data_IF_124385577107
#
_entry.id   IF_124385577107
#
_cell.length_a   1.000
_cell.length_b   1.000
_cell.length_c   1.000
_cell.angle_alpha   90.00
_cell.angle_beta   90.00
_cell.angle_gamma   90.00
#
_symmetry.space_group_name_H-M   'P 1'
#
loop_
_entity.id
_entity.type
_entity.pdbx_description
1 polymer ?
#
# COMPACT_ATOMS: atom_id res chain seq x y z
N UNK A 1 -14.34 15.26 22.40
CA UNK A 1 -13.00 15.41 22.06
C UNK A 1 -13.08 14.33 20.48
N UNK A 2 -12.96 14.33 19.27
CA UNK A 2 -13.05 14.32 18.07
C UNK A 2 -11.73 13.41 17.47
N UNK A 3 -12.11 12.12 16.69
CA UNK A 3 -10.72 11.51 16.50
C UNK A 3 -11.10 10.93 15.04
N UNK A 4 -10.03 10.96 14.36
CA UNK A 4 -10.37 10.52 12.43
C UNK A 4 -9.87 9.18 12.13
N UNK A 5 -10.81 8.36 11.90
CA UNK A 5 -10.11 6.89 11.34
C UNK A 5 -9.64 7.02 10.08
N UNK A 6 -8.83 6.38 9.11
CA UNK A 6 -8.33 5.91 7.71
C UNK A 6 -7.88 5.10 7.70
N UNK A 7 -8.83 4.31 6.60
CA UNK A 7 -8.98 3.04 5.96
C UNK A 7 -8.52 3.28 4.80
N UNK A 8 -7.59 3.15 4.45
CA UNK A 8 -6.93 2.55 2.45
C UNK A 8 -6.99 1.41 1.97
N UNK A 9 -7.99 0.62 1.57
CA UNK A 9 -8.69 -0.06 1.45
C UNK A 9 -8.03 -0.07 -0.65
N UNK A 10 -8.19 -1.57 -1.19
CA UNK A 10 -7.48 -1.27 -2.90
C UNK A 10 -8.38 -0.31 -3.43
N UNK A 11 -9.59 -0.28 -3.71
CA UNK A 11 -10.56 0.41 -4.55
C UNK A 11 -11.19 1.82 -3.94
N UNK A 12 -11.03 2.37 -2.68
CA UNK A 12 -11.55 3.62 -1.93
C UNK A 12 -10.45 4.05 -0.95
N UNK A 13 -10.34 5.13 -0.63
CA UNK A 13 -9.96 5.80 1.29
C UNK A 13 -11.54 5.64 2.11
N UNK A 14 -11.18 4.80 2.35
CA UNK A 14 -12.97 5.77 3.80
C UNK A 14 -12.34 6.08 5.15
N UNK A 15 -13.26 7.04 5.28
CA UNK A 15 -12.67 7.40 6.62
C UNK A 15 -13.94 8.10 7.20
N UNK A 16 -13.63 8.15 8.49
CA UNK A 16 -14.40 8.45 9.86
C UNK A 16 -14.14 9.53 10.55
N UNK A 17 -15.19 10.31 10.96
CA UNK A 17 -15.17 11.30 12.18
C UNK A 17 -15.73 10.37 13.46
N UNK A 18 -15.18 10.38 14.61
CA UNK A 18 -15.90 9.47 15.92
C UNK A 18 -15.77 10.54 17.31
N UNK A 19 -16.80 10.23 17.88
CA UNK A 19 -15.85 10.70 19.39
C UNK A 19 -15.44 10.29 19.99
N UNK A 20 -15.59 10.52 21.29
CA UNK A 20 -14.91 9.96 22.47
C UNK A 20 -15.30 8.67 23.03
N UNK A 21 -16.73 8.97 22.92
CA UNK A 21 -18.10 7.47 22.83
C UNK A 21 -17.97 6.51 21.86
N UNK A 22 -16.88 7.05 21.18
CA UNK A 22 -17.74 5.73 20.17
C UNK A 22 -18.89 5.91 18.93
N UNK A 23 -19.31 7.34 18.88
CA UNK A 23 -20.45 7.89 18.17
C UNK A 23 -19.89 8.08 16.78
N UNK A 24 -20.20 7.77 15.79
CA UNK A 24 -20.06 8.30 14.43
C UNK A 24 -20.68 9.58 13.73
N UNK A 25 -19.88 10.48 13.60
CA UNK A 25 -20.36 11.87 12.82
C UNK A 25 -20.65 11.93 11.51
N UNK A 26 -19.58 11.29 10.89
CA UNK A 26 -19.57 11.29 9.05
C UNK A 26 -18.46 10.50 9.02
N UNK A 27 -19.24 9.69 7.84
CA UNK A 27 -18.27 8.59 7.18
C UNK A 27 -18.08 9.25 5.42
N UNK A 28 -16.74 9.47 5.13
CA UNK A 28 -16.48 9.91 3.52
C UNK A 28 -15.58 8.89 3.25
N UNK A 29 -16.09 8.22 1.67
CA UNK A 29 -15.55 7.50 0.62
C UNK A 29 -14.88 7.97 -0.51
N UNK A 30 -14.11 7.51 -0.61
CA UNK A 30 -13.36 8.45 -1.82
C UNK A 30 -12.34 7.49 -2.55
N UNK A 31 -12.94 7.42 -4.50
CA UNK A 31 -12.51 6.17 -4.95
C UNK A 31 -11.25 6.70 -5.62
N UNK A 32 -10.48 5.41 -5.86
CA UNK A 32 -8.57 6.05 -6.98
C UNK A 32 -8.85 4.93 -7.49
N UNK A 33 -8.17 5.20 -8.90
CA UNK A 33 -8.01 4.14 -9.26
C UNK A 33 -7.07 3.05 -9.35
N UNK A 34 -7.32 1.66 -10.56
CA UNK A 34 -6.39 0.36 -10.48
C UNK A 34 -6.18 0.21 -11.54
N UNK A 35 -4.74 -0.10 -11.57
CA UNK A 35 -4.41 -0.18 -13.17
C UNK A 35 -3.84 -1.55 -13.70
N UNK A 36 -4.17 -1.97 -14.30
CA UNK A 36 -4.07 -3.68 -14.91
C UNK A 36 -2.55 -3.53 -16.45
N UNK A 37 -1.67 -3.33 -16.04
CA UNK A 37 -0.85 -3.04 -17.15
C UNK A 37 -0.55 -3.89 -18.12
N UNK A 38 -0.43 -5.36 -16.92
CA UNK A 38 -0.51 -6.72 -17.88
C UNK A 38 -1.39 -7.69 -17.40
N UNK A 39 -1.72 -8.71 -17.97
CA UNK A 39 -2.49 -9.98 -17.21
C UNK A 39 -2.13 -9.89 -16.19
N UNK A 40 -2.63 -10.24 -14.86
CA UNK A 40 -2.24 -10.85 -13.46
C UNK A 40 -1.62 -9.95 -12.83
N UNK A 41 -1.20 -8.45 -13.53
CA UNK A 41 -0.71 -7.19 -12.65
C UNK A 41 -1.56 -6.63 -11.85
N UNK A 42 -1.47 -5.78 -11.01
CA UNK A 42 -2.33 -5.05 -10.32
C UNK A 42 -1.23 -3.78 -9.52
N UNK A 43 -1.77 -2.36 -10.21
CA UNK A 43 -0.87 -1.06 -9.25
C UNK A 43 -1.64 -0.43 -9.26
N UNK A 44 -1.21 0.60 -8.29
CA UNK A 44 -1.58 1.96 -8.04
C UNK A 44 -0.64 3.37 -7.72
N UNK A 45 -1.04 4.47 -7.90
CA UNK A 45 0.02 5.70 -7.85
C UNK A 45 -0.51 5.88 -5.99
N UNK A 46 0.94 6.15 -5.41
CA UNK A 46 0.66 6.24 -4.27
C UNK A 46 -0.28 7.73 -3.77
N UNK A 47 0.12 8.31 -4.90
CA UNK A 47 -0.42 9.72 -5.07
C UNK A 47 -1.58 10.11 -4.98
N UNK A 48 -2.41 9.18 -5.53
CA UNK A 48 -4.10 9.11 -5.54
C UNK A 48 -4.42 8.66 -3.96
N UNK A 49 -3.36 7.66 -3.38
CA UNK A 49 -3.80 7.50 -2.22
C UNK A 49 -3.79 8.94 -1.30
N UNK A 50 -2.73 9.66 -1.72
CA UNK A 50 -2.15 10.64 -0.35
C UNK A 50 -3.51 11.78 -0.93
N UNK A 51 -3.92 11.89 -2.15
CA UNK A 51 -4.64 13.20 -2.74
C UNK A 51 -6.35 12.64 -2.31
N UNK A 52 -6.46 12.08 -2.29
CA UNK A 52 -7.94 11.46 -2.19
C UNK A 52 -8.22 11.39 -0.14
N UNK A 53 -7.03 10.84 0.06
CA UNK A 53 -7.38 10.74 1.92
C UNK A 53 -6.76 12.69 1.91
N UNK A 54 -6.29 13.57 2.10
CA UNK A 54 -6.27 14.50 2.68
C UNK A 54 -8.16 15.72 1.53
N UNK A 55 -8.26 15.19 0.55
CA UNK A 55 -9.88 15.86 0.06
C UNK A 55 -10.72 15.07 0.74
N UNK A 56 -10.78 14.12 1.50
CA UNK A 56 -11.36 13.12 2.09
C UNK A 56 -11.50 13.67 3.60
N UNK A 57 -10.27 14.12 4.32
CA UNK A 57 -10.32 14.35 5.68
C UNK A 57 -11.15 16.40 5.44
N UNK A 58 -10.30 16.90 4.35
CA UNK A 58 -11.03 18.46 4.50
C UNK A 58 -13.00 17.66 4.21
N UNK A 59 -13.20 17.41 3.37
CA UNK A 59 -14.57 16.88 3.48
C UNK A 59 -15.08 16.58 4.94
N UNK A 60 -14.53 15.94 5.36
CA UNK A 60 -14.93 15.03 7.23
C UNK A 60 -14.94 16.13 7.82
N UNK A 61 -14.29 17.18 7.61
CA UNK A 61 -14.06 18.01 8.67
C UNK A 61 -14.72 19.73 8.50
N UNK A 62 -15.42 19.56 7.33
CA UNK A 62 -15.68 20.86 6.63
C UNK A 62 -16.52 21.48 7.65
N UNK A 63 -17.56 20.86 8.58
CA UNK A 63 -18.42 21.09 9.33
C UNK A 63 -18.10 20.65 10.77
N UNK A 64 -17.14 20.44 11.61
CA UNK A 64 -16.35 20.27 12.55
C UNK A 64 -15.62 21.57 13.09
N UNK A 65 -15.20 21.54 14.60
CA UNK A 65 -14.98 22.46 15.43
C UNK A 65 -13.54 21.86 14.84
N UNK A 66 -12.67 21.87 14.13
CA UNK A 66 -11.39 21.07 13.94
C UNK A 66 -10.35 21.26 14.77
N UNK A 67 -10.63 22.16 16.11
CA UNK A 67 -9.91 21.95 17.15
C UNK A 67 -10.30 21.15 18.26
N UNK A 68 -10.96 20.57 18.03
CA UNK A 68 -11.61 19.64 18.77
C UNK A 68 -10.71 18.02 18.31
N UNK A 69 -10.34 18.04 17.00
CA UNK A 69 -9.65 16.67 16.25
C UNK A 69 -8.43 16.68 17.65
N UNK A 70 -8.44 15.42 17.86
CA UNK A 70 -6.92 14.95 19.04
C UNK A 70 -5.95 13.79 18.31
N UNK A 71 -6.46 13.20 17.41
CA UNK A 71 -5.92 12.06 16.83
C UNK A 71 -6.23 11.41 15.29
N UNK A 72 -5.44 11.19 14.90
CA UNK A 72 -5.59 10.29 13.30
C UNK A 72 -5.16 9.21 13.38
N UNK A 73 -5.78 8.10 13.47
CA UNK A 73 -5.21 6.67 13.25
C UNK A 73 -5.43 5.96 11.80
N UNK A 74 -4.55 5.18 11.15
CA UNK A 74 -4.76 4.44 10.08
C UNK A 74 -4.58 3.30 10.14
N UNK A 75 -5.71 2.36 8.95
CA UNK A 75 -5.69 1.32 8.36
C UNK A 75 -5.48 1.13 6.97
N UNK A 76 -5.11 -0.19 6.79
CA UNK A 76 -5.64 -0.21 4.79
C UNK A 76 -5.26 -1.81 4.08
N UNK A 77 -5.01 -1.75 3.40
CA UNK A 77 -4.22 -2.96 2.61
C UNK A 77 -3.02 -3.17 2.90
N UNK A 78 -2.64 -4.71 2.82
CA UNK A 78 -1.33 -5.00 3.48
C UNK A 78 -0.35 -5.14 1.96
N UNK A 79 0.96 -5.73 1.78
CA UNK A 79 1.59 -6.55 1.88
C UNK A 79 2.01 -5.62 0.42
N UNK A 80 1.33 -4.43 0.50
CA UNK A 80 1.73 -3.61 -1.16
C UNK A 80 3.15 -2.78 -1.12
N UNK A 81 3.55 -2.82 -2.04
CA UNK A 81 5.22 -2.71 -2.40
C UNK A 81 5.04 -0.91 -2.76
N UNK A 82 5.53 -0.10 -1.90
CA UNK A 82 6.10 1.35 -2.47
C UNK A 82 7.37 1.50 -2.23
N UNK A 83 7.99 1.75 -3.70
CA UNK A 83 9.56 2.14 -3.55
C UNK A 83 9.79 3.65 -3.84
N UNK A 84 11.07 4.73 -3.25
CA UNK A 84 11.39 5.55 -3.01
C UNK A 84 12.37 6.05 -3.42
N UNK A 85 13.06 6.92 -3.97
CA UNK A 85 14.41 7.46 -3.88
C UNK A 85 14.77 7.89 -2.95
N UNK A 86 16.01 8.62 -3.08
CA UNK A 86 16.75 9.45 -1.83
C UNK A 86 15.72 10.47 -0.95
N UNK A 87 15.45 10.65 -2.31
CA UNK A 87 15.07 12.28 -2.19
C UNK A 87 12.94 11.85 -1.68
N UNK A 88 12.66 10.60 -1.28
CA UNK A 88 11.30 10.06 -1.18
C UNK A 88 10.26 10.41 -2.17
N UNK A 89 10.94 10.51 -3.35
CA UNK A 89 10.30 10.60 -4.39
C UNK A 89 9.42 8.81 -5.11
N UNK A 90 8.49 9.04 -5.21
CA UNK A 90 7.87 7.54 -5.69
C UNK A 90 8.29 7.25 -6.83
N UNK A 91 9.00 5.80 -6.92
CA UNK A 91 9.84 5.92 -7.72
C UNK A 91 9.08 4.88 -9.50
N UNK A 92 8.22 3.98 -8.89
CA UNK A 92 7.37 3.51 -9.81
C UNK A 92 5.61 3.61 -8.94
N UNK A 93 4.29 3.00 -9.82
CA UNK A 93 3.19 2.10 -9.29
C UNK A 93 3.74 1.50 -8.07
N UNK A 94 2.63 1.18 -7.18
CA UNK A 94 3.13 0.51 -6.01
C UNK A 94 2.55 -1.00 -6.51
N UNK A 95 3.37 -2.01 -6.29
CA UNK A 95 2.72 -3.39 -6.62
C UNK A 95 1.82 -4.26 -5.63
N UNK A 96 0.56 -3.94 -5.48
CA UNK A 96 -0.49 -4.12 -4.58
C UNK A 96 -0.53 -6.38 -4.79
N UNK A 97 -1.05 -6.05 -3.35
CA UNK A 97 -1.53 -7.39 -2.45
C UNK A 97 -1.89 -8.83 -3.36
N UNK A 98 -2.87 -8.08 -4.76
CA UNK A 98 -3.13 -9.21 -5.36
C UNK A 98 -3.07 -9.23 -6.73
N UNK A 99 -1.12 -8.71 -7.05
CA UNK A 99 -0.53 -9.38 -8.21
C UNK A 99 -0.08 -10.14 -8.19
N UNK A 100 0.28 -10.76 -9.07
CA UNK A 100 0.77 -12.10 -9.53
C UNK A 100 1.88 -12.55 -9.95
N UNK A 101 2.89 -11.28 -10.15
CA UNK A 101 3.86 -11.11 -11.63
C UNK A 101 5.00 -11.59 -10.65
N UNK A 102 5.10 -11.94 -9.33
CA UNK A 102 6.40 -12.50 -8.97
C UNK A 102 6.56 -13.92 -8.16
N UNK A 103 5.74 -15.02 -9.19
CA UNK A 103 5.32 -16.20 -9.36
C UNK A 103 7.28 -17.08 -9.24
N UNK A 104 8.01 -16.30 -9.85
CA UNK A 104 9.03 -16.83 -9.76
C UNK A 104 10.31 -16.70 -8.78
N UNK A 105 10.19 -15.13 -8.22
CA UNK A 105 10.72 -15.05 -6.94
C UNK A 105 10.12 -15.53 -5.50
N UNK A 106 9.25 -15.86 -5.65
CA UNK A 106 8.06 -16.42 -4.92
C UNK A 106 8.65 -18.44 -4.77
N UNK A 107 8.26 -18.87 -5.99
CA UNK A 107 9.63 -20.28 -6.34
C UNK A 107 11.00 -20.18 -5.59
N UNK A 108 11.60 -19.35 -5.94
CA UNK A 108 12.94 -19.15 -5.25
C UNK A 108 13.19 -19.00 -3.49
N UNK A 109 12.41 -18.39 -2.95
CA UNK A 109 11.96 -18.50 -1.54
C UNK A 109 11.57 -19.45 -1.18
N UNK A 110 10.58 -19.87 -1.40
CA UNK A 110 10.30 -21.26 -0.87
C UNK A 110 11.43 -22.39 -1.10
N UNK A 111 11.71 -22.67 -2.80
CA UNK A 111 12.42 -23.82 -2.86
C UNK A 111 14.24 -23.53 -2.61
N UNK A 112 14.85 -22.50 -2.73
CA UNK A 112 16.13 -22.43 -2.21
C UNK A 112 16.10 -21.36 -1.03
N UNK A 113 15.88 -20.50 -0.66
CA UNK A 113 16.13 -20.23 1.00
C UNK A 113 15.21 -21.84 1.60
N UNK A 114 13.90 -22.11 1.15
CA UNK A 114 13.75 -23.44 2.14
C UNK A 114 12.19 -22.87 2.96
N UNK A 115 10.87 -23.52 2.69
CA UNK A 115 9.93 -23.11 3.14
C UNK A 115 9.80 -22.87 4.62
N UNK A 116 10.83 -24.02 5.37
CA UNK A 116 10.94 -24.22 6.75
C UNK A 116 11.71 -23.28 7.46
N UNK A 117 12.90 -22.63 6.76
CA UNK A 117 14.05 -21.85 6.85
C UNK A 117 12.83 -20.11 6.99
N UNK A 118 12.07 -19.88 6.03
CA UNK A 118 10.77 -18.94 5.82
C UNK A 118 10.66 -19.03 7.08
N UNK A 119 9.39 -20.52 7.44
CA UNK A 119 8.59 -20.40 8.60
C UNK A 119 9.48 -19.90 10.24
N UNK A 120 10.42 -20.78 10.01
CA UNK A 120 11.10 -20.01 11.09
C UNK A 120 11.45 -18.64 11.20
N UNK A 121 11.79 -17.87 10.63
CA UNK A 121 12.17 -16.24 10.86
C UNK A 121 11.16 -15.66 10.73
N UNK A 122 9.59 -15.71 9.36
CA UNK A 122 8.46 -15.00 9.01
C UNK A 122 7.59 -15.19 9.93
N UNK A 123 7.28 -16.82 10.23
CA UNK A 123 5.87 -17.48 10.62
C UNK A 123 5.19 -17.84 9.24
N UNK A 124 6.00 -17.78 8.18
CA UNK A 124 4.84 -18.10 6.71
C UNK A 124 6.30 -18.16 5.87
N UNK A 125 5.01 -18.99 4.84
CA UNK A 125 5.88 -19.12 3.46
C UNK A 125 5.60 -17.97 2.80
N UNK A 126 6.91 -17.97 1.37
CA UNK A 126 6.59 -16.69 0.16
C UNK A 126 5.29 -17.04 -0.25
N UNK A 127 4.45 -16.00 -0.92
CA UNK A 127 3.05 -16.15 -1.83
C UNK A 127 3.41 -14.68 -2.83
N UNK A 128 3.37 -14.72 -3.77
CA UNK A 128 2.98 -13.84 -4.75
C UNK A 128 2.75 -12.44 -4.18
N UNK A 129 1.25 -12.32 -3.46
CA UNK A 129 1.06 -11.02 -3.22
C UNK A 129 1.87 -10.85 -1.52
N UNK A 130 2.84 -11.41 -0.96
CA UNK A 130 3.50 -10.92 -0.30
C UNK A 130 4.86 -9.79 -0.59
N UNK A 131 5.55 -8.92 0.28
CA UNK A 131 6.23 -7.82 -0.06
C UNK A 131 7.58 -8.39 -0.49
N UNK A 132 8.07 -9.55 -0.01
CA UNK A 132 9.70 -10.17 0.00
C UNK A 132 9.62 -10.54 -1.35
N UNK A 133 8.83 -11.26 -2.27
CA UNK A 133 8.96 -11.47 -3.54
C UNK A 133 9.08 -10.15 -4.89
N UNK A 134 8.07 -9.29 -4.23
CA UNK A 134 8.65 -8.11 -4.78
C UNK A 134 9.46 -7.36 -4.78
N UNK A 135 10.29 -7.40 -3.82
CA UNK A 135 11.14 -6.59 -3.20
C UNK A 135 12.26 -7.02 -4.26
N UNK A 136 12.25 -8.56 -4.16
CA UNK A 136 13.48 -9.55 -5.24
C UNK A 136 13.15 -9.00 -6.61
N UNK A 137 12.12 -9.03 -7.11
CA UNK A 137 11.68 -8.35 -8.55
C UNK A 137 11.68 -7.27 -9.11
N UNK A 138 11.69 -6.07 -7.82
CA UNK A 138 11.98 -5.12 -8.14
C UNK A 138 13.90 -5.11 -8.65
N UNK A 139 14.98 -5.90 -7.35
CA UNK A 139 16.13 -6.20 -7.45
C UNK A 139 16.57 -6.35 -8.56
N UNK A 140 15.56 -7.15 -9.52
CA UNK A 140 16.22 -7.84 -10.66
C UNK A 140 15.86 -6.62 -11.76
N UNK A 141 14.71 -5.83 -11.30
CA UNK A 141 14.42 -4.69 -12.75
C UNK A 141 15.23 -3.58 -12.57
N UNK A 142 15.63 -3.16 -11.55
CA UNK A 142 16.44 -2.18 -11.45
C UNK A 142 17.80 -2.54 -12.37
N UNK A 143 18.55 -3.42 -11.02
CA UNK A 143 19.79 -4.07 -12.22
C UNK A 143 20.15 -4.08 -13.68
N UNK A 144 18.82 -4.72 -14.62
CA UNK A 144 18.53 -4.96 -15.57
C UNK A 144 18.64 -3.51 -15.87
N UNK A 145 17.85 -2.46 -15.77
CA UNK A 145 18.08 -0.83 -15.58
C UNK A 145 19.40 -0.25 -16.49
N UNK A 146 20.32 -0.81 -15.39
CA UNK A 146 21.83 0.09 -14.99
C UNK A 146 22.58 -0.49 -16.07
N UNK A 147 21.88 -2.49 -16.38
CA UNK A 147 23.06 -2.53 -17.84
C UNK A 147 22.84 -2.54 -19.11
N UNK A 148 21.47 -1.78 -19.18
CA UNK A 148 21.27 -0.95 -19.99
C UNK A 148 21.56 0.57 -20.67
N UNK A 149 21.65 0.92 -19.49
CA UNK A 149 22.44 2.78 -19.57
C UNK A 149 23.70 2.07 -20.00
N UNK A 150 24.76 1.03 -19.99
CA UNK A 150 26.08 1.17 -20.43
C UNK A 150 26.45 0.51 -21.28
N UNK A 151 25.55 0.72 -22.03
CA UNK A 151 25.73 0.36 -23.69
C UNK A 151 25.86 1.06 -24.46
#
# INVERSE_FOLDING_TARGET
MLYIGVDLGTSAVKLLLMDENGNIHKIVSREYPLYFPHPGWSEQKPGDWFAQSMEGIRELTAECDKSQVRGISFGGQMHGLVVLDEADHVIRPAILWNDGRTEKETEYLNQVIGKETLSKYTANIAFAGFTAPKILWMKEQIGRASCRERV
#
